data_IF_828299005097
#
_entry.id   IF_828299005097
#
_cell.length_a   1.000
_cell.length_b   1.000
_cell.length_c   1.000
_cell.angle_alpha   90.00
_cell.angle_beta   90.00
_cell.angle_gamma   90.00
#
_symmetry.space_group_name_H-M   'P 1'
#
loop_
_entity.id
_entity.type
_entity.pdbx_description
1 polymer ?
#
# COMPACT_ATOMS: atom_id res chain seq x y z
N UNK A 1 4.30 -3.43 18.96
CA UNK A 1 3.47 -4.70 18.65
C UNK A 1 2.43 -4.24 20.14
N UNK A 2 3.21 -4.20 21.08
CA UNK A 2 2.31 -3.99 22.65
C UNK A 2 1.15 -2.33 22.35
N UNK A 3 1.64 -1.54 21.56
CA UNK A 3 0.39 -0.43 21.53
C UNK A 3 -0.77 -0.75 20.69
N UNK A 4 -0.59 -1.39 19.54
CA UNK A 4 -1.36 -2.39 18.66
C UNK A 4 -2.09 -2.88 19.62
N UNK A 5 -1.63 -4.49 20.25
CA UNK A 5 -2.36 -4.74 20.98
C UNK A 5 -3.48 -4.05 21.87
N UNK A 6 -3.34 -3.13 22.58
CA UNK A 6 -3.75 -2.34 23.48
C UNK A 6 -5.27 -2.02 22.77
N UNK A 7 -5.11 -1.49 21.36
CA UNK A 7 -6.53 -0.92 21.03
C UNK A 7 -7.28 -1.89 19.46
N UNK A 8 -6.44 -3.06 19.61
CA UNK A 8 -6.91 -3.70 18.53
C UNK A 8 -8.61 -4.21 18.55
N UNK A 9 -8.85 -4.04 19.50
CA UNK A 9 -10.31 -4.59 19.82
C UNK A 9 -11.37 -3.51 19.66
N UNK A 10 -10.97 -2.46 19.64
CA UNK A 10 -11.67 -1.10 19.08
C UNK A 10 -11.86 -0.90 17.81
N UNK A 11 -11.10 -1.55 17.38
CA UNK A 11 -10.61 -0.93 15.76
C UNK A 11 -10.75 -2.78 14.95
N UNK A 12 -12.01 -2.75 13.72
CA UNK A 12 -11.54 -3.56 12.74
C UNK A 12 -10.41 -4.07 12.12
N UNK A 13 -9.59 -2.63 12.00
CA UNK A 13 -8.63 -2.28 10.73
C UNK A 13 -7.21 -0.96 11.80
N UNK A 14 -6.20 -1.33 12.04
CA UNK A 14 -5.22 -0.18 11.95
C UNK A 14 -4.28 -0.31 11.03
N UNK A 15 -3.86 0.77 10.46
CA UNK A 15 -3.33 1.35 9.50
C UNK A 15 -1.65 2.18 9.66
N UNK A 16 -0.61 1.48 9.68
CA UNK A 16 0.59 1.74 10.24
C UNK A 16 1.48 2.15 8.82
N UNK A 17 1.52 3.86 8.70
CA UNK A 17 2.19 4.28 7.73
C UNK A 17 3.58 4.80 7.78
N UNK A 18 4.24 4.49 7.29
CA UNK A 18 5.54 4.07 7.88
C UNK A 18 6.43 4.78 6.56
N UNK A 19 7.71 5.65 7.04
CA UNK A 19 8.85 6.38 6.15
C UNK A 19 9.73 5.29 5.60
N UNK A 20 10.20 5.81 3.83
CA UNK A 20 10.82 4.73 3.17
C UNK A 20 12.05 4.23 3.71
N UNK A 21 12.90 4.65 4.50
CA UNK A 21 13.98 4.22 5.55
C UNK A 21 13.83 2.83 6.42
N UNK A 22 14.86 2.03 5.96
CA UNK A 22 15.48 0.73 7.08
C UNK A 22 15.60 1.60 8.73
N UNK A 23 14.51 1.96 9.31
CA UNK A 23 14.65 2.35 10.63
C UNK A 23 13.87 1.27 11.85
N UNK A 24 14.42 1.61 13.12
CA UNK A 24 13.70 0.73 14.16
C UNK A 24 11.70 1.07 13.59
N UNK A 25 11.48 2.75 13.36
CA UNK A 25 9.99 2.84 13.43
C UNK A 25 9.24 1.50 12.24
N UNK A 26 9.84 1.56 11.07
CA UNK A 26 9.90 0.47 9.85
C UNK A 26 9.91 -1.36 10.65
N UNK A 27 10.31 -1.71 11.61
CA UNK A 27 10.95 -2.59 12.00
C UNK A 27 9.80 -2.49 13.31
N UNK A 28 9.44 -1.76 13.90
CA UNK A 28 8.28 -1.98 14.87
C UNK A 28 6.71 -2.27 14.32
N UNK A 29 6.94 -1.46 12.89
CA UNK A 29 5.89 -1.41 12.22
C UNK A 29 5.51 -2.95 11.54
N UNK A 30 6.32 -3.66 10.80
CA UNK A 30 6.36 -5.06 10.43
C UNK A 30 6.03 -6.00 11.58
N UNK A 31 6.93 -5.77 13.09
CA UNK A 31 6.67 -6.73 13.80
C UNK A 31 4.98 -6.23 14.24
N UNK A 32 4.59 -5.08 14.33
CA UNK A 32 3.36 -5.08 14.64
C UNK A 32 1.69 -5.58 13.64
N UNK A 33 2.39 -5.43 12.60
CA UNK A 33 1.07 -5.68 11.29
C UNK A 33 1.32 -7.10 10.90
N UNK A 34 -0.22 -7.57 10.68
CA UNK A 34 -0.12 -9.08 9.97
C UNK A 34 -0.36 -9.04 8.18
N UNK A 35 -0.35 -7.72 8.05
CA UNK A 35 -0.31 -7.39 6.38
C UNK A 35 0.64 -6.72 5.42
N UNK A 36 1.55 -6.33 5.11
CA UNK A 36 2.41 -4.93 4.54
C UNK A 36 1.55 -5.07 3.19
N UNK A 37 1.12 -4.07 2.83
CA UNK A 37 0.56 -3.41 1.68
C UNK A 37 2.15 -2.39 1.10
N UNK A 38 2.15 -2.63 -0.45
CA UNK A 38 3.81 -2.71 -0.72
C UNK A 38 3.14 -1.46 -2.08
N UNK A 39 3.62 -0.50 -2.14
CA UNK A 39 2.89 0.65 -3.07
C UNK A 39 4.34 0.58 -4.22
N UNK A 40 4.11 0.36 -5.64
CA UNK A 40 5.41 0.45 -6.36
C UNK A 40 4.99 1.15 -7.39
N UNK A 41 6.15 2.15 -7.47
CA UNK A 41 5.05 3.50 -8.75
C UNK A 41 6.23 2.62 -10.00
N UNK A 42 5.82 3.40 -11.00
CA UNK A 42 6.50 2.45 -12.37
C UNK A 42 7.65 2.95 -12.70
N UNK A 43 8.17 4.43 -12.16
CA UNK A 43 8.86 5.15 -12.76
C UNK A 43 10.49 3.65 -12.17
N UNK A 44 11.41 3.34 -13.05
CA UNK A 44 12.59 2.94 -13.20
C UNK A 44 13.22 2.84 -11.72
N UNK A 45 13.90 3.80 -11.35
CA UNK A 45 14.59 4.31 -10.55
C UNK A 45 13.19 3.46 -8.88
N UNK A 46 12.18 3.95 -8.66
CA UNK A 46 11.27 3.67 -7.87
C UNK A 46 11.47 1.82 -7.67
N UNK A 47 10.81 1.46 -8.84
CA UNK A 47 11.00 0.11 -8.88
C UNK A 47 11.93 -0.63 -8.43
N UNK A 48 13.00 -0.12 -8.89
CA UNK A 48 14.26 -0.93 -8.40
C UNK A 48 14.34 -0.56 -6.70
N UNK A 49 13.73 0.52 -6.77
CA UNK A 49 14.47 0.86 -5.01
C UNK A 49 12.89 -0.26 -4.44
N UNK A 50 11.85 -0.45 -4.23
CA UNK A 50 10.90 -1.14 -4.19
C UNK A 50 11.68 -2.91 -3.99
N UNK A 51 12.26 -2.98 -4.91
CA UNK A 51 12.31 -4.59 -5.63
C UNK A 51 14.02 -4.72 -4.28
N UNK A 52 14.64 -3.63 -4.38
CA UNK A 52 15.62 -4.24 -3.31
C UNK A 52 15.03 -4.05 -1.74
N UNK A 53 14.03 -3.41 -1.54
CA UNK A 53 13.96 -3.45 0.09
C UNK A 53 13.23 -4.70 -0.08
N UNK A 54 11.86 -5.47 -0.81
CA UNK A 54 11.52 -6.37 -0.97
C UNK A 54 12.53 -7.52 -0.57
N UNK A 55 13.78 -7.56 -1.29
CA UNK A 55 14.89 -8.74 -1.09
C UNK A 55 15.29 -8.93 0.19
N UNK A 56 15.12 -7.71 0.69
CA UNK A 56 15.75 -7.41 2.40
C UNK A 56 14.52 -7.80 3.74
N UNK A 57 13.84 -7.63 2.93
CA UNK A 57 12.63 -8.12 3.85
C UNK A 57 12.55 -9.73 4.55
N UNK A 58 12.79 -10.95 3.86
CA UNK A 58 13.12 -11.70 4.58
C UNK A 58 14.32 -11.74 5.65
N UNK A 59 15.69 -11.02 5.74
CA UNK A 59 16.59 -10.69 6.27
C UNK A 59 16.26 -9.45 7.39
N UNK A 60 14.88 -8.95 7.42
CA UNK A 60 14.67 -7.97 8.42
C UNK A 60 13.61 -8.62 9.13
N UNK A 61 12.99 -9.70 8.72
CA UNK A 61 12.04 -10.92 9.47
C UNK A 61 13.27 -11.60 10.29
N UNK A 62 13.60 -12.07 9.90
CA UNK A 62 14.60 -12.90 10.61
C UNK A 62 15.39 -12.41 11.61
N UNK A 63 16.02 -10.97 11.36
CA UNK A 63 16.60 -10.32 12.77
C UNK A 63 15.60 -9.90 13.44
N UNK A 64 14.50 -9.70 13.47
CA UNK A 64 13.22 -9.31 14.60
C UNK A 64 13.24 -11.04 15.44
N UNK A 65 13.19 -11.95 14.38
CA UNK A 65 13.16 -13.17 15.49
C UNK A 65 14.49 -13.50 16.26
N UNK A 66 15.52 -13.32 15.69
CA UNK A 66 17.04 -13.25 16.81
C UNK A 66 17.09 -12.14 17.74
N UNK A 67 15.95 -10.92 17.57
CA UNK A 67 15.57 -10.33 18.68
C UNK A 67 14.68 -10.49 19.68
N UNK A 68 14.28 -12.17 19.76
CA UNK A 68 13.71 -12.11 20.43
C UNK A 68 11.87 -11.33 19.89
N UNK A 69 11.68 -10.81 18.94
CA UNK A 69 10.45 -10.29 18.29
C UNK A 69 10.05 -11.50 17.11
N UNK A 70 8.59 -11.83 17.57
CA UNK A 70 7.82 -12.60 16.62
C UNK A 70 6.81 -12.00 15.92
N UNK A 71 7.55 -11.20 14.74
CA UNK A 71 6.52 -11.09 13.72
C UNK A 71 5.42 -11.64 13.44
N UNK A 72 3.91 -11.00 13.49
CA UNK A 72 2.46 -11.04 13.00
C UNK A 72 2.28 -10.94 11.44
N UNK A 73 3.15 -11.18 10.59
CA UNK A 73 3.41 -10.76 9.34
C UNK A 73 3.03 -11.85 8.35
N UNK A 74 1.91 -12.20 7.98
CA UNK A 74 1.28 -13.75 7.37
C UNK A 74 1.33 -13.32 6.25
N UNK A 75 1.55 -12.09 5.14
CA UNK A 75 1.45 -11.90 3.90
C UNK A 75 2.19 -10.52 3.30
N UNK A 76 2.25 -10.50 1.91
CA UNK A 76 3.22 -9.19 2.25
C UNK A 76 2.15 -8.75 0.26
N UNK A 77 1.35 -7.80 -0.28
CA UNK A 77 0.52 -7.50 -0.94
C UNK A 77 1.19 -6.19 -1.95
N UNK A 78 1.67 -6.50 -3.07
CA UNK A 78 2.22 -5.11 -3.85
C UNK A 78 1.35 -4.76 -4.87
N UNK A 79 1.06 -3.49 -5.38
CA UNK A 79 0.27 -3.23 -6.27
C UNK A 79 0.65 -1.90 -7.04
N UNK A 80 0.45 -1.75 -8.49
CA UNK A 80 1.42 -0.69 -8.75
C UNK A 80 0.53 0.92 -8.77
N UNK A 81 1.30 1.76 -8.08
CA UNK A 81 0.63 3.34 -7.71
C UNK A 81 0.91 4.26 -9.17
N UNK A 82 0.41 5.38 -8.79
CA UNK A 82 0.92 6.29 -9.80
C UNK A 82 0.93 5.83 -11.33
N UNK A 83 0.32 5.17 -11.58
CA UNK A 83 -0.24 4.97 -13.28
C UNK A 83 -0.42 5.64 -14.04
N UNK A 84 0.25 5.63 -15.33
CA UNK A 84 -0.06 6.50 -16.77
C UNK A 84 -0.45 5.42 -17.66
N UNK A 85 -0.69 6.14 -18.73
CA UNK A 85 -0.63 5.59 -20.07
C UNK A 85 0.67 5.45 -20.65
N UNK A 86 2.02 5.63 -20.09
CA UNK A 86 2.73 5.41 -20.84
C UNK A 86 3.43 4.13 -20.88
N UNK A 87 3.95 3.63 -22.02
CA UNK A 87 4.30 2.80 -22.59
C UNK A 87 5.56 1.99 -21.20
N UNK A 88 6.24 2.74 -20.63
CA UNK A 88 7.54 2.03 -19.79
C UNK A 88 6.36 1.53 -18.47
N UNK A 89 5.59 2.51 -18.14
CA UNK A 89 4.93 2.03 -16.98
C UNK A 89 4.28 0.73 -17.82
N UNK A 90 3.53 0.27 -18.66
CA UNK A 90 3.29 -1.01 -19.04
C UNK A 90 4.45 -2.50 -18.51
N UNK A 91 5.60 -2.05 -19.21
CA UNK A 91 6.53 -2.74 -19.17
C UNK A 91 6.91 -2.83 -17.32
N UNK A 92 6.82 -2.01 -16.53
CA UNK A 92 6.99 -1.76 -15.26
C UNK A 92 5.90 -3.27 -14.76
N UNK A 93 4.34 -2.75 -15.31
CA UNK A 93 3.26 -3.63 -14.41
C UNK A 93 3.97 -5.07 -14.80
N UNK A 94 4.36 -5.33 -15.86
CA UNK A 94 4.88 -6.75 -16.59
C UNK A 94 5.36 -7.26 -15.65
N UNK A 95 6.58 -6.42 -15.42
CA UNK A 95 7.59 -7.07 -14.71
C UNK A 95 7.14 -6.89 -12.88
N UNK A 96 6.44 -6.25 -12.26
CA UNK A 96 6.07 -6.63 -11.01
C UNK A 96 4.98 -7.49 -10.93
N UNK A 97 4.29 -8.10 -12.09
CA UNK A 97 3.41 -9.04 -12.30
C UNK A 97 4.84 -10.30 -11.75
N UNK A 98 5.71 -10.47 -13.01
CA UNK A 98 6.71 -11.47 -12.53
C UNK A 98 7.13 -11.70 -10.94
N UNK A 99 7.57 -10.52 -10.37
CA UNK A 99 8.10 -10.61 -9.21
C UNK A 99 7.33 -10.26 -7.80
N UNK A 100 6.05 -10.36 -7.78
CA UNK A 100 4.74 -10.67 -6.88
C UNK A 100 4.01 -11.75 -6.97
N UNK A 101 4.48 -12.40 -8.23
CA UNK A 101 3.49 -13.50 -8.79
C UNK A 101 1.73 -13.04 -7.94
N UNK A 102 1.38 -14.08 -7.68
CA UNK A 102 -0.12 -13.55 -6.83
C UNK A 102 -0.06 -12.92 -6.09
N UNK A 103 0.96 -11.96 -5.74
CA UNK A 103 1.07 -11.32 -4.29
C UNK A 103 1.03 -10.15 -4.96
N UNK A 104 0.48 -9.67 -6.25
CA UNK A 104 0.14 -8.35 -6.80
C UNK A 104 -1.61 -8.09 -6.90
N UNK A 105 -1.61 -7.21 -6.71
CA UNK A 105 -2.55 -6.83 -6.49
C UNK A 105 -3.63 -6.19 -8.68
N UNK A 106 -4.22 -6.85 -9.30
CA UNK A 106 -4.85 -6.68 -10.32
C UNK A 106 -5.24 -4.94 -10.31
N UNK A 107 -5.65 -4.44 -9.59
CA UNK A 107 -5.93 -3.21 -9.29
C UNK A 107 -4.54 -2.05 -9.11
N UNK A 108 -4.27 -1.09 -10.66
CA UNK A 108 -3.22 -0.38 -9.87
C UNK A 108 -3.87 1.02 -9.11
N UNK A 109 -3.83 1.93 -8.77
CA UNK A 109 -3.83 3.34 -8.72
C UNK A 109 -3.26 4.34 -9.63
N UNK A 110 -3.69 5.11 -10.34
CA UNK A 110 -3.28 5.59 -11.50
C UNK A 110 -2.88 6.82 -10.73
N UNK A 111 -2.21 7.83 -11.74
CA UNK A 111 -1.60 9.04 -11.16
C UNK A 111 -2.70 10.04 -11.36
N UNK A 112 -3.30 11.27 -10.39
CA UNK A 112 -4.74 11.42 -10.99
C UNK A 112 -4.45 13.07 -10.90
N UNK A 113 -4.45 14.26 -11.19
CA UNK A 113 -4.75 15.40 -10.00
C UNK A 113 -5.65 15.45 -9.23
N UNK A 114 -6.37 14.77 -9.29
CA UNK A 114 -7.87 14.65 -8.00
C UNK A 114 -7.08 14.21 -6.89
N UNK A 115 -6.03 13.33 -6.56
CA UNK A 115 -5.31 12.94 -5.62
C UNK A 115 -4.58 13.92 -4.97
N UNK A 116 -3.49 14.61 -5.75
CA UNK A 116 -2.67 15.82 -5.39
C UNK A 116 -3.61 16.57 -4.95
N UNK A 117 -4.22 17.36 -5.55
CA UNK A 117 -5.22 18.78 -5.22
C UNK A 117 -6.13 18.15 -3.64
N UNK A 118 -6.25 16.82 -3.58
CA UNK A 118 -7.08 16.81 -2.05
C UNK A 118 -6.08 17.12 -0.83
N UNK A 119 -4.90 16.58 -1.07
CA UNK A 119 -3.80 16.65 -0.07
C UNK A 119 -3.48 18.62 0.08
N UNK A 120 -3.38 19.77 -0.96
CA UNK A 120 -3.32 20.65 -0.65
C UNK A 120 -4.32 21.49 0.32
N UNK A 121 -5.89 20.57 0.37
CA UNK A 121 -7.39 21.46 0.97
C UNK A 121 -7.30 20.50 2.42
N UNK A 122 -6.14 19.99 2.78
CA UNK A 122 -6.37 19.01 3.71
C UNK A 122 -7.32 17.73 3.93
N UNK A 123 -7.80 17.98 3.07
CA UNK A 123 -8.95 17.03 2.80
C UNK A 123 -8.76 15.35 2.15
N UNK A 124 -10.01 14.43 2.48
CA UNK A 124 -9.49 13.04 1.92
C UNK A 124 -10.44 13.33 0.78
N UNK A 125 -10.30 12.36 -0.19
CA UNK A 125 -10.57 12.17 -1.77
C UNK A 125 -11.88 12.12 -1.75
N UNK A 126 -12.41 11.14 -0.52
CA UNK A 126 -13.82 10.53 -0.08
C UNK A 126 -14.65 11.83 0.70
N UNK A 127 -14.11 12.69 1.49
CA UNK A 127 -15.23 13.83 1.99
C UNK A 127 -14.50 15.07 1.50
N UNK A 128 -14.04 15.23 0.22
CA UNK A 128 -13.47 16.62 -0.60
C UNK A 128 -14.79 17.36 -0.97
N UNK A 129 -15.44 17.88 -0.45
CA UNK A 129 -16.43 18.84 -0.92
C UNK A 129 -16.28 19.50 -2.83
N UNK A 130 -17.29 18.88 -3.43
CA UNK A 130 -16.71 19.30 -4.78
C UNK A 130 -17.23 21.11 -4.96
N UNK A 131 -17.84 21.72 -4.11
CA UNK A 131 -17.98 23.44 -4.37
C UNK A 131 -16.80 24.27 -3.87
N UNK A 132 -15.91 23.29 -2.79
CA UNK A 132 -14.88 23.77 -2.25
C UNK A 132 -13.61 23.09 -2.97
N UNK A 133 -13.47 22.36 -3.80
CA UNK A 133 -12.17 21.52 -4.18
C UNK A 133 -11.98 22.53 -5.48
N UNK A 134 -9.96 22.33 -5.49
CA UNK A 134 -9.45 23.26 -5.82
C UNK A 134 -9.00 23.07 -7.65
N UNK A 135 -9.76 21.65 -7.68
CA UNK A 135 -9.93 21.17 -9.21
C UNK A 135 -11.02 21.07 -9.51
N UNK A 136 -11.20 20.28 -10.90
CA UNK A 136 -12.50 20.21 -11.39
C UNK A 136 -13.46 19.17 -10.70
N UNK A 137 -14.93 19.40 -10.59
CA UNK A 137 -15.72 18.19 -10.18
C UNK A 137 -15.37 17.02 -10.88
N UNK A 138 -15.12 17.11 -12.16
CA UNK A 138 -14.76 15.82 -12.86
C UNK A 138 -13.68 15.20 -12.69
N UNK A 139 -12.61 15.64 -11.97
CA UNK A 139 -11.42 15.33 -11.67
C UNK A 139 -11.41 14.45 -10.34
N UNK A 140 -12.11 15.42 -9.66
CA UNK A 140 -12.85 14.88 -7.74
C UNK A 140 -13.50 13.49 -8.37
N UNK A 141 -14.38 13.30 -9.27
CA UNK A 141 -15.46 12.26 -9.28
C UNK A 141 -14.30 10.92 -9.96
N UNK A 142 -13.86 11.42 -10.88
CA UNK A 142 -12.82 10.73 -11.61
C UNK A 142 -11.65 10.10 -10.35
N UNK A 143 -11.21 10.41 -9.75
CA UNK A 143 -9.92 10.59 -8.29
C UNK A 143 -11.26 9.16 -7.57
N UNK A 144 -12.07 9.94 -7.26
CA UNK A 144 -13.16 9.12 -6.02
C UNK A 144 -13.57 7.56 -6.67
N UNK A 145 -13.57 7.45 -7.53
CA UNK A 145 -14.07 6.18 -8.71
C UNK A 145 -13.21 5.35 -8.84
N UNK A 146 -11.61 6.09 -9.18
CA UNK A 146 -10.54 5.22 -8.75
C UNK A 146 -10.12 4.54 -7.30
N UNK A 147 -10.57 5.35 -5.97
CA UNK A 147 -9.85 5.04 -4.94
C UNK A 147 -10.99 3.98 -4.31
N UNK A 148 -12.46 4.15 -4.65
CA UNK A 148 -13.59 3.07 -4.11
C UNK A 148 -12.97 1.89 -4.79
N UNK A 149 -12.17 1.66 -6.37
CA UNK A 149 -12.27 0.49 -7.21
C UNK A 149 -11.15 -0.16 -6.41
N UNK A 150 -10.30 0.90 -6.20
CA UNK A 150 -8.42 0.24 -5.57
C UNK A 150 -8.85 -0.56 -4.23
N UNK A 151 -9.61 0.31 -3.28
CA UNK A 151 -10.32 0.10 -2.03
C UNK A 151 -10.86 -1.28 -1.94
N UNK A 152 -11.82 -1.75 -2.81
CA UNK A 152 -12.64 -2.76 -3.02
C UNK A 152 -11.66 -3.90 -3.04
N UNK A 153 -10.24 -3.41 -3.99
CA UNK A 153 -9.49 -4.50 -4.54
C UNK A 153 -9.08 -5.15 -3.34
N UNK A 154 -8.47 -4.10 -2.39
CA UNK A 154 -7.20 -4.41 -1.60
C UNK A 154 -7.81 -5.30 -0.30
N UNK A 155 -9.78 -4.70 0.18
CA UNK A 155 -10.18 -5.50 0.97
C UNK A 155 -10.64 -7.13 0.06
N UNK A 156 -10.99 -7.28 -1.10
CA UNK A 156 -11.36 -8.29 -1.12
C UNK A 156 -10.35 -9.47 -1.27
N UNK A 157 -8.88 -8.96 -1.27
CA UNK A 157 -7.38 -9.57 -0.82
C UNK A 157 -7.50 -10.31 0.39
N UNK A 158 -7.80 -8.89 1.12
CA UNK A 158 -7.11 -8.87 2.78
C UNK A 158 -8.36 -10.09 2.85
N UNK A 159 -9.73 -10.29 2.32
CA UNK A 159 -10.65 -11.04 2.80
C UNK A 159 -10.19 -12.60 2.41
N UNK A 160 -9.44 -12.80 1.18
CA UNK A 160 -9.19 -14.16 0.40
C UNK A 160 -8.22 -14.30 1.32
N UNK A 161 -6.85 -13.82 1.81
CA UNK A 161 -6.00 -13.92 2.72
C UNK A 161 -6.22 -14.66 4.02
N UNK A 162 -6.88 -13.70 4.78
CA UNK A 162 -8.05 -14.49 5.64
C UNK A 162 -8.79 -15.56 5.79
N UNK A 163 -9.26 -16.07 4.55
CA UNK A 163 -10.07 -17.10 4.31
C UNK A 163 -9.33 -17.87 3.81
N UNK A 164 -8.16 -18.15 3.12
CA UNK A 164 -7.19 -19.30 3.37
C UNK A 164 -6.08 -19.78 4.50
N UNK A 165 -6.42 -19.00 5.30
CA UNK A 165 -5.16 -19.38 6.72
C UNK A 165 -6.37 -19.63 7.55
N UNK A 166 -7.80 -20.24 7.34
CA UNK A 166 -8.34 -21.26 8.08
C UNK A 166 -8.64 -22.73 7.70
#
# INVERSE_FOLDING_TARGET
>A
KTIIDRIADDYDFVFIDTGPHLDPFLLNGLAASDLLLTPTPPAQVDFHSTLKYLTRLPEMLERLEEEGVEPRLSASIGFMSKMTSKRDHETSHSLAREVYASNILDSSLPRLDGFERCGESFDTIISANPVSYPGSAEALKKARTEAERFTKAVFDRIEYIRGASK
#
